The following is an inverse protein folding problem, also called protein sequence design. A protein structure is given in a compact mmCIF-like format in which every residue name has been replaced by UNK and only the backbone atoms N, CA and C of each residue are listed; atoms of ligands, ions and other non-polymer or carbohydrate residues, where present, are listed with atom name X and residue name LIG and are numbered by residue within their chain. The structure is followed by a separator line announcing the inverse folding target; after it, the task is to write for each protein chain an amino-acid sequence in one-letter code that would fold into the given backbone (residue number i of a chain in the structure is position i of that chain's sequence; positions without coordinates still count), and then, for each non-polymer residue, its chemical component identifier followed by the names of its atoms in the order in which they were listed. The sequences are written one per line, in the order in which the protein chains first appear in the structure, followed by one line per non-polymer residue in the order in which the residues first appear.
data_IF_722381897892
#
_entry.id   IF_722381897892
#
_cell.length_a   1.000
_cell.length_b   1.000
_cell.length_c   1.000
_cell.angle_alpha   90.00
_cell.angle_beta   90.00
_cell.angle_gamma   90.00
#
_symmetry.space_group_name_H-M   'P 1'
#
loop_
_entity.id
_entity.type
_entity.pdbx_description
1 polymer ?
#
# COMPACT_ATOMS: atom_id res chain seq x y z
N UNK A 1 47.88 -70.90 24.16
CA UNK A 1 48.02 -69.51 24.25
C UNK A 1 46.75 -68.76 23.27
N UNK A 2 45.47 -69.06 23.76
CA UNK A 2 44.17 -69.02 23.06
C UNK A 2 43.89 -67.32 22.56
N UNK A 3 44.02 -67.08 21.28
CA UNK A 3 43.67 -65.99 20.95
C UNK A 3 42.52 -65.59 20.83
N UNK A 4 41.68 -64.72 21.56
CA UNK A 4 39.96 -64.35 21.65
C UNK A 4 39.89 -63.97 20.25
N UNK A 5 38.54 -64.28 19.60
CA UNK A 5 37.95 -64.06 18.18
C UNK A 5 37.02 -62.90 18.56
N UNK A 6 37.58 -61.59 18.16
CA UNK A 6 36.64 -60.53 17.91
C UNK A 6 35.33 -60.77 16.82
N UNK A 7 34.15 -61.25 17.83
CA UNK A 7 32.90 -61.13 16.94
C UNK A 7 32.18 -59.99 16.30
N UNK A 8 32.57 -59.53 15.15
CA UNK A 8 32.45 -58.47 14.59
C UNK A 8 30.61 -58.68 14.52
N UNK A 9 29.93 -58.07 15.57
CA UNK A 9 28.46 -58.07 15.15
C UNK A 9 27.65 -56.90 13.95
N UNK A 10 26.98 -57.94 12.62
CA UNK A 10 27.09 -57.25 11.64
C UNK A 10 26.57 -55.91 11.45
N UNK A 11 26.73 -54.85 11.00
CA UNK A 11 25.98 -54.08 10.78
C UNK A 11 25.23 -54.13 9.61
N UNK A 12 24.02 -54.00 10.15
CA UNK A 12 23.15 -54.56 8.81
C UNK A 12 22.87 -52.81 8.69
N UNK A 13 22.65 -52.94 7.47
CA UNK A 13 22.14 -51.39 6.41
C UNK A 13 20.65 -51.48 6.74
N UNK A 14 20.45 -50.74 7.34
CA UNK A 14 18.83 -49.89 7.50
C UNK A 14 18.46 -49.60 5.86
N UNK A 15 17.90 -50.52 5.22
CA UNK A 15 17.12 -50.73 4.09
C UNK A 15 16.10 -49.16 4.10
N UNK A 16 16.12 -48.17 3.08
CA UNK A 16 15.70 -47.15 2.91
C UNK A 16 14.18 -47.73 2.88
N UNK A 17 13.19 -47.21 3.94
CA UNK A 17 11.90 -47.59 4.13
C UNK A 17 11.09 -47.37 2.48
N UNK A 18 10.92 -48.15 1.57
CA UNK A 18 10.08 -47.85 0.34
C UNK A 18 8.82 -47.07 0.69
N UNK A 19 8.52 -45.64 0.40
CA UNK A 19 7.99 -44.98 0.58
C UNK A 19 6.41 -45.25 -0.50
N UNK A 20 5.36 -46.14 -0.29
CA UNK A 20 4.21 -46.66 -1.27
C UNK A 20 4.30 -45.44 -2.33
N UNK A 21 4.02 -45.54 -3.33
CA UNK A 21 3.83 -44.14 -4.10
C UNK A 21 2.68 -43.81 -4.16
N UNK A 22 1.70 -44.27 -3.23
CA UNK A 22 0.01 -43.55 -3.32
C UNK A 22 0.67 -42.73 -1.77
N UNK A 23 1.30 -42.90 -1.37
CA UNK A 23 1.76 -41.74 0.20
C UNK A 23 2.39 -41.04 -0.57
N UNK A 24 3.09 -40.65 -0.98
CA UNK A 24 4.24 -40.32 -2.03
C UNK A 24 3.24 -38.97 -2.61
N UNK A 25 2.42 -39.94 -3.35
CA UNK A 25 1.37 -38.54 -4.27
C UNK A 25 0.06 -38.26 -3.41
N UNK A 26 -0.27 -38.26 -2.48
CA UNK A 26 -0.91 -37.96 -1.00
C UNK A 26 -0.58 -36.59 -0.65
N UNK A 27 1.17 -36.97 -0.20
CA UNK A 27 1.36 -36.21 0.23
C UNK A 27 1.81 -34.88 -0.52
N UNK A 28 2.06 -34.64 -1.65
CA UNK A 28 2.34 -33.80 -2.67
C UNK A 28 0.85 -32.98 -3.02
N UNK A 29 -0.53 -33.77 -3.26
CA UNK A 29 -1.74 -32.94 -3.19
C UNK A 29 -1.83 -32.41 -2.27
N UNK A 30 -1.40 -32.66 -1.10
CA UNK A 30 -1.90 -32.24 0.34
C UNK A 30 -0.88 -31.09 0.34
N UNK A 31 0.49 -30.90 0.09
CA UNK A 31 1.41 -30.36 -0.07
C UNK A 31 0.60 -28.43 -1.25
N UNK A 32 0.04 -29.57 -2.26
CA UNK A 32 -0.42 -28.22 -3.37
C UNK A 32 -1.64 -27.71 -3.20
N UNK A 33 -2.57 -28.49 -2.01
CA UNK A 33 -3.45 -28.46 -1.61
C UNK A 33 -3.48 -26.81 -0.33
N UNK A 34 -2.69 -27.09 0.78
CA UNK A 34 -2.21 -26.33 1.20
C UNK A 34 -1.54 -25.29 0.82
N UNK A 35 -0.92 -24.77 -0.07
CA UNK A 35 -0.04 -23.90 -0.57
C UNK A 35 -0.68 -22.92 -1.69
N UNK A 36 -2.07 -23.70 -1.98
CA UNK A 36 -2.86 -23.00 -3.32
C UNK A 36 -4.11 -22.19 -2.11
N UNK A 37 -4.35 -22.88 -0.71
CA UNK A 37 -5.13 -22.30 -0.28
C UNK A 37 -4.52 -21.17 0.52
N UNK A 38 -3.28 -20.97 1.13
CA UNK A 38 -2.20 -19.73 1.83
C UNK A 38 -1.81 -19.10 0.52
N UNK A 39 -1.75 -18.74 -0.99
CA UNK A 39 -1.57 -17.89 -1.50
C UNK A 39 -3.03 -17.27 -1.70
N UNK A 40 -3.87 -18.28 -1.72
CA UNK A 40 -5.88 -17.77 -1.73
C UNK A 40 -5.76 -16.70 -0.78
N UNK A 41 -5.86 -17.22 0.28
CA UNK A 41 -5.51 -16.65 1.76
C UNK A 41 -4.98 -15.29 1.88
N UNK A 42 -3.51 -15.22 1.48
CA UNK A 42 -2.84 -13.85 1.13
C UNK A 42 -3.55 -13.00 -0.12
N UNK A 43 -3.63 -13.44 -0.87
CA UNK A 43 -4.70 -12.77 -2.24
C UNK A 43 -6.11 -12.11 -1.94
N UNK A 44 -6.81 -12.90 -0.82
CA UNK A 44 -8.48 -12.38 -0.44
C UNK A 44 -8.21 -11.34 0.64
N UNK A 45 -7.15 -11.59 1.62
CA UNK A 45 -7.58 -11.07 2.88
C UNK A 45 -6.03 -9.88 3.00
N UNK A 46 -5.22 -10.33 2.45
CA UNK A 46 -3.84 -9.84 2.84
C UNK A 46 -3.40 -8.15 1.86
N UNK A 47 -3.46 -8.40 0.65
CA UNK A 47 -2.69 -7.93 -0.63
C UNK A 47 -3.73 -8.01 -1.80
N UNK A 48 -4.11 -6.69 -2.02
CA UNK A 48 -4.90 -6.29 -2.90
C UNK A 48 -4.39 -5.49 -4.47
N UNK A 49 -4.28 -5.81 -5.96
CA UNK A 49 -3.76 -5.29 -6.32
C UNK A 49 -4.26 -4.25 -7.08
N UNK A 50 -4.13 -2.98 -7.32
CA UNK A 50 -5.05 -2.19 -7.88
C UNK A 50 -4.56 -1.26 -9.28
N UNK A 51 -5.37 -0.64 -10.03
CA UNK A 51 -5.20 -0.14 -11.42
C UNK A 51 -5.44 1.42 -11.06
N UNK A 52 -4.23 2.16 -11.62
CA UNK A 52 -4.13 3.73 -11.66
C UNK A 52 -4.98 3.82 -12.87
N UNK A 53 -5.67 4.83 -12.39
CA UNK A 53 -6.60 5.96 -13.59
C UNK A 53 -6.58 7.04 -13.39
N UNK A 54 -5.94 7.78 -14.11
CA UNK A 54 -6.07 9.89 -14.03
C UNK A 54 -4.61 9.94 -13.31
N UNK A 55 -4.20 11.29 -13.52
CA UNK A 55 -2.91 11.45 -12.94
C UNK A 55 -3.09 12.44 -11.64
N UNK A 56 -3.82 12.11 -10.81
CA UNK A 56 -4.10 12.76 -9.33
C UNK A 56 -2.32 12.51 -8.54
N UNK A 57 -1.87 11.38 -9.23
CA UNK A 57 -0.57 10.83 -8.65
C UNK A 57 0.87 10.98 -8.82
N UNK A 58 0.67 11.43 -10.16
CA UNK A 58 1.92 11.85 -10.67
C UNK A 58 3.15 12.86 -9.99
N UNK A 59 4.01 12.57 -9.72
CA UNK A 59 5.10 11.99 -10.49
C UNK A 59 5.27 10.49 -9.65
N UNK A 60 4.66 10.28 -8.96
CA UNK A 60 5.12 9.23 -8.22
C UNK A 60 4.22 7.95 -8.65
N UNK A 61 3.06 8.25 -9.16
CA UNK A 61 2.13 7.02 -10.00
C UNK A 61 1.60 7.49 -10.78
N UNK A 62 1.88 6.62 -12.17
CA UNK A 62 1.26 7.04 -13.52
C UNK A 62 0.26 6.83 -13.99
N UNK A 63 -0.74 6.86 -15.10
CA UNK A 63 -1.94 5.84 -15.48
C UNK A 63 -1.50 4.76 -15.88
N UNK A 64 -1.98 3.25 -16.24
CA UNK A 64 -1.74 2.33 -15.97
C UNK A 64 -0.74 1.52 -15.11
N UNK A 65 -0.16 2.47 -14.11
CA UNK A 65 0.42 1.31 -13.31
C UNK A 65 -0.19 0.89 -12.48
N UNK A 66 0.70 -0.71 -11.65
CA UNK A 66 -0.53 -1.47 -11.17
C UNK A 66 0.57 -1.64 -9.58
N UNK A 67 -0.52 -1.17 -8.73
CA UNK A 67 0.33 -1.37 -7.42
C UNK A 67 -0.35 -2.38 -6.28
N UNK A 68 0.45 -2.91 -5.60
CA UNK A 68 0.19 -3.52 -4.32
C UNK A 68 -0.05 -2.61 -3.20
N UNK A 69 -1.65 -3.39 -2.31
CA UNK A 69 -1.96 -2.49 -1.51
C UNK A 69 -2.02 -3.86 -0.33
N UNK A 70 -1.53 -3.24 1.08
CA UNK A 70 -1.68 -4.17 2.06
C UNK A 70 -3.00 -3.55 2.84
N UNK A 71 -3.52 -4.33 2.76
CA UNK A 71 -5.04 -4.26 4.04
C UNK A 71 -4.54 -4.68 5.07
N UNK A 72 -3.79 -5.45 5.37
CA UNK A 72 -3.64 -5.80 6.68
C UNK A 72 -2.77 -4.70 7.83
N UNK A 73 -1.97 -3.19 6.72
CA UNK A 73 -1.36 -2.39 7.43
C UNK A 73 -1.69 -1.72 8.57
N UNK A 74 -2.88 -1.21 8.61
CA UNK A 74 -3.48 -0.26 9.11
C UNK A 74 -4.57 -1.18 10.26
N UNK A 75 -4.31 -2.25 10.47
CA UNK A 75 -5.10 -3.24 11.60
C UNK A 75 -3.58 -3.46 12.61
N UNK A 76 -2.79 -3.38 12.32
CA UNK A 76 -1.50 -3.39 13.20
C UNK A 76 -1.15 -2.06 13.78
N UNK A 77 -0.64 -1.27 12.76
CA UNK A 77 -0.27 0.16 13.02
C UNK A 77 -0.94 0.88 12.51
N UNK A 78 -0.94 2.48 13.34
CA UNK A 78 -1.23 3.72 13.00
C UNK A 78 -1.05 3.82 11.11
N UNK A 79 -2.12 5.00 10.98
CA UNK A 79 -1.52 6.01 9.56
C UNK A 79 -0.33 6.91 10.19
N UNK A 80 0.43 6.65 8.98
CA UNK A 80 1.74 7.88 8.84
C UNK A 80 1.20 8.83 8.17
N UNK A 81 1.86 10.09 8.26
CA UNK A 81 1.79 11.12 7.41
C UNK A 81 3.10 10.44 6.46
N UNK A 82 2.72 10.72 5.04
CA UNK A 82 3.73 10.16 3.46
C UNK A 82 3.54 8.98 3.36
N UNK A 83 2.40 8.18 3.78
CA UNK A 83 1.88 6.88 3.67
C UNK A 83 0.77 7.25 2.21
N UNK A 84 1.00 6.25 1.58
CA UNK A 84 0.17 6.63 0.02
C UNK A 84 -0.85 5.44 0.68
N UNK A 85 -2.45 5.93 0.37
CA UNK A 85 -2.78 4.96 0.98
C UNK A 85 -4.49 5.24 -0.24
N UNK A 86 -5.16 3.93 -0.18
CA UNK A 86 -6.33 3.57 -0.86
C UNK A 86 -7.52 3.69 -0.10
N UNK A 87 -8.55 4.38 -0.65
CA UNK A 87 -9.61 4.37 0.14
C UNK A 87 -11.04 4.24 -0.64
N UNK A 88 -12.33 4.07 0.07
CA UNK A 88 -13.47 4.08 -0.94
C UNK A 88 -13.83 5.82 -0.30
N UNK A 89 -13.97 6.14 -1.75
CA UNK A 89 -14.81 7.43 -1.19
C UNK A 89 -16.11 7.35 -1.75
N UNK A 90 -17.28 7.46 -0.61
CA UNK A 90 -18.21 7.50 -0.91
C UNK A 90 -19.20 8.93 -0.93
N UNK A 91 -19.75 8.82 -2.37
CA UNK A 91 -20.60 9.93 -3.05
C UNK A 91 -22.32 9.80 -3.29
N UNK A 92 -22.58 11.07 -2.92
CA UNK A 92 -24.03 11.08 -3.46
C UNK A 92 -24.71 11.76 -3.90
N UNK A 93 -24.89 11.65 -5.45
CA UNK A 93 -25.79 12.03 -6.65
C UNK A 93 -26.94 12.02 -6.70
N UNK A 94 -28.12 12.96 -6.42
CA UNK A 94 -29.43 12.32 -7.49
C UNK A 94 -30.02 11.20 -6.36
N UNK A 95 -29.84 10.84 -5.06
CA UNK A 95 -29.99 9.86 -4.28
C UNK A 95 -29.42 8.26 -4.58
N UNK A 96 -28.34 8.27 -5.74
CA UNK A 96 -27.54 6.82 -6.05
C UNK A 96 -26.35 7.57 -5.45
N UNK A 97 -25.92 5.97 -4.42
CA UNK A 97 -24.44 5.98 -3.40
C UNK A 97 -23.29 5.51 -4.71
N UNK A 98 -22.90 6.52 -4.82
CA UNK A 98 -20.95 6.00 -5.63
C UNK A 98 -19.83 5.63 -4.86
N UNK A 99 -19.44 4.88 -5.19
CA UNK A 99 -18.06 3.82 -4.13
C UNK A 99 -16.81 3.98 -5.37
N UNK A 100 -15.99 4.94 -5.26
CA UNK A 100 -14.92 5.40 -5.93
C UNK A 100 -13.49 5.08 -5.15
N UNK A 101 -13.32 4.44 -5.18
CA UNK A 101 -11.60 3.88 -5.33
C UNK A 101 -10.63 4.99 -5.33
N UNK A 102 -9.76 5.86 -4.21
CA UNK A 102 -9.31 6.27 -4.83
C UNK A 102 -7.98 6.50 -4.14
N UNK A 103 -6.75 6.37 -4.69
CA UNK A 103 -5.38 6.48 -4.11
C UNK A 103 -4.63 7.98 -3.91
N UNK A 104 -3.93 8.33 -2.45
CA UNK A 104 -3.84 9.62 -2.21
C UNK A 104 -2.57 9.64 -1.24
N UNK A 105 -1.95 10.25 -1.02
CA UNK A 105 -0.65 10.65 0.21
C UNK A 105 -1.32 11.04 1.53
N UNK A 106 -1.45 10.48 2.30
CA UNK A 106 -1.38 10.93 3.69
C UNK A 106 -0.73 12.26 4.15
N UNK A 107 -1.13 13.71 4.60
CA UNK A 107 -0.57 14.50 4.40
C UNK A 107 -0.71 15.04 6.21
N UNK A 108 -1.76 14.78 6.62
CA UNK A 108 -2.37 15.02 8.18
C UNK A 108 -2.74 13.85 8.63
N UNK A 109 -2.91 14.21 10.02
CA UNK A 109 -3.17 12.73 11.07
C UNK A 109 -4.05 13.35 12.11
N UNK A 110 -4.91 12.70 12.67
CA UNK A 110 -5.58 12.89 13.60
C UNK A 110 -4.51 14.21 14.64
N UNK A 111 -4.96 15.60 14.72
CA UNK A 111 -4.63 16.68 15.10
C UNK A 111 -3.59 17.19 15.10
N UNK A 112 -3.56 17.02 13.68
CA UNK A 112 -2.46 18.09 12.50
C UNK A 112 -3.28 18.99 12.40
N UNK A 113 -2.65 20.14 12.79
CA UNK A 113 -3.08 21.00 11.67
C UNK A 113 -2.73 21.86 10.46
N UNK A 114 -3.29 21.58 9.56
CA UNK A 114 -2.74 21.79 7.96
C UNK A 114 -3.07 22.58 7.19
N UNK A 115 -2.25 23.38 7.14
CA UNK A 115 -2.68 24.99 5.88
C UNK A 115 -1.79 24.67 4.69
N UNK A 116 -2.46 25.32 3.46
CA UNK A 116 -1.54 25.56 2.52
C UNK A 116 -1.45 27.24 2.41
N UNK A 117 0.12 27.82 1.74
CA UNK A 117 0.20 28.54 1.44
C UNK A 117 1.14 29.18 0.40
N UNK A 118 0.89 29.73 -0.23
CA UNK A 118 1.53 30.20 -1.64
C UNK A 118 1.93 28.56 -2.38
N UNK A 119 0.78 27.67 -2.47
CA UNK A 119 1.52 26.51 -2.92
C UNK A 119 2.13 25.46 -1.94
N UNK A 120 2.84 25.76 -0.84
CA UNK A 120 3.30 25.22 -0.11
C UNK A 120 2.36 25.01 1.48
N UNK A 121 2.63 23.57 1.30
CA UNK A 121 2.01 22.65 2.96
C UNK A 121 2.74 22.86 4.20
N UNK A 122 1.94 23.51 5.20
CA UNK A 122 2.50 23.46 6.35
C UNK A 122 1.71 22.70 7.49
N UNK A 123 2.69 21.61 7.80
CA UNK A 123 1.53 21.07 9.07
C UNK A 123 2.06 21.38 10.56
N UNK A 124 0.80 21.53 11.58
CA UNK A 124 1.51 22.11 12.65
C UNK A 124 2.43 23.35 12.68
N UNK A 125 1.78 24.11 11.81
CA UNK A 125 2.93 25.55 11.30
C UNK A 125 3.90 25.27 10.79
N UNK A 126 4.55 24.03 10.28
CA UNK A 126 6.20 23.89 9.97
C UNK A 126 5.49 23.64 8.90
N UNK A 127 6.61 24.01 7.39
CA UNK A 127 6.69 23.70 6.31
C UNK A 127 7.10 22.06 6.08
N UNK A 128 6.24 21.11 5.34
CA UNK A 128 6.67 20.09 5.15
C UNK A 128 7.56 19.30 3.86
N UNK A 129 8.75 18.50 4.47
CA UNK A 129 9.22 18.40 3.03
C UNK A 129 8.67 17.21 2.04
N UNK A 130 8.83 17.78 0.97
CA UNK A 130 8.00 17.03 0.28
C UNK A 130 8.82 16.40 -1.12
N UNK A 131 9.74 15.83 -0.89
CA UNK A 131 10.70 15.32 -2.01
C UNK A 131 10.26 13.63 -3.07
N UNK A 132 8.69 13.90 -3.50
CA UNK A 132 8.12 13.13 -4.44
C UNK A 132 7.54 14.32 -5.25
N UNK A 133 7.80 15.13 -5.08
CA UNK A 133 6.94 16.53 -6.01
C UNK A 133 7.66 16.75 -7.00
N UNK A 134 7.13 17.08 -8.17
CA UNK A 134 7.96 17.43 -9.25
C UNK A 134 8.21 18.70 -9.56
N UNK A 135 9.90 18.69 -9.53
CA UNK A 135 10.50 19.49 -9.36
C UNK A 135 9.92 20.95 -10.53
N UNK A 136 10.19 20.48 -11.44
CA UNK A 136 9.69 21.33 -12.53
C UNK A 136 8.31 21.97 -12.34
N UNK A 137 7.43 20.76 -11.94
CA UNK A 137 6.34 21.58 -11.78
C UNK A 137 6.73 22.92 -10.43
N UNK A 138 7.10 22.92 -9.23
CA UNK A 138 7.38 23.91 -8.48
C UNK A 138 7.99 24.82 -8.95
N UNK A 139 8.83 24.87 -10.03
CA UNK A 139 9.57 25.45 -10.88
C UNK A 139 8.72 26.32 -11.11
N UNK A 140 7.60 25.92 -12.39
CA UNK A 140 6.72 27.24 -12.87
C UNK A 140 6.24 28.33 -12.42
N UNK A 141 6.12 29.32 -13.58
CA UNK A 141 6.21 30.79 -12.79
C UNK A 141 5.12 31.45 -12.43
N UNK A 142 3.61 30.46 -12.63
CA UNK A 142 2.29 30.71 -12.25
C UNK A 142 2.30 29.89 -10.73
N UNK A 143 1.70 30.56 -9.34
CA UNK A 143 1.36 29.84 -8.53
C UNK A 143 -0.02 29.00 -8.58
N UNK A 144 -0.93 29.12 -9.60
CA UNK A 144 -1.98 28.16 -10.27
C UNK A 144 -1.57 26.93 -11.25
N UNK A 145 -0.24 27.06 -11.98
CA UNK A 145 -0.02 26.20 -12.33
C UNK A 145 0.84 24.94 -11.63
N UNK A 146 1.28 25.34 -10.55
CA UNK A 146 1.99 24.60 -9.47
C UNK A 146 1.14 23.68 -8.51
N UNK A 147 -0.15 24.63 -8.32
CA UNK A 147 -1.06 23.72 -7.74
C UNK A 147 -2.66 24.59 -7.63
N UNK A 148 -3.72 23.57 -7.54
CA UNK A 148 -5.34 23.86 -7.54
C UNK A 148 -5.63 25.03 -6.95
N UNK A 149 -5.08 24.83 -5.16
CA UNK A 149 -5.27 25.71 -4.19
C UNK A 149 -4.10 25.79 -3.37
N UNK A 150 -3.96 27.52 -4.21
CA UNK A 150 -2.72 28.13 -3.51
C UNK A 150 -2.19 28.20 -2.03
N UNK A 151 -3.65 29.09 -1.90
CA UNK A 151 -4.02 29.05 -0.16
C UNK A 151 -5.09 28.50 0.44
N UNK A 152 -4.82 27.81 1.36
CA UNK A 152 -6.33 27.43 2.11
C UNK A 152 -5.60 27.50 3.91
N UNK A 153 -7.23 28.13 4.56
CA UNK A 153 -6.77 28.28 5.99
C UNK A 153 -6.86 27.17 6.71
N UNK A 154 -5.76 26.99 8.26
CA UNK A 154 -5.68 26.08 8.76
C UNK A 154 -6.92 24.96 9.34
N UNK A 155 -6.81 23.69 8.90
CA UNK A 155 -7.54 23.03 9.23
C UNK A 155 -7.26 21.47 10.25
N UNK A 156 -7.99 21.97 11.46
CA UNK A 156 -7.38 20.60 12.23
C UNK A 156 -8.26 19.68 12.05
N UNK A 157 -6.97 17.92 11.79
CA UNK A 157 -7.78 17.09 11.46
C UNK A 157 -7.90 16.38 12.55
N UNK A 158 -9.71 15.84 12.50
CA UNK A 158 -10.34 15.67 13.59
C UNK A 158 -9.93 13.97 13.89
N UNK A 159 -10.69 14.01 15.21
CA UNK A 159 -10.52 12.66 15.86
C UNK A 159 -10.93 11.66 14.39
N UNK A 160 -9.56 10.27 14.46
CA UNK A 160 -10.26 9.07 13.17
C UNK A 160 -10.37 9.61 11.85
N UNK A 161 -9.62 10.79 11.58
CA UNK A 161 -9.75 11.29 10.29
C UNK A 161 -8.42 11.46 9.82
N UNK A 162 -8.29 11.78 8.47
CA UNK A 162 -7.10 11.89 7.74
C UNK A 162 -7.36 13.36 6.70
N UNK A 163 -6.31 13.64 6.74
CA UNK A 163 -5.92 14.86 5.65
C UNK A 163 -4.92 14.45 4.28
N UNK A 164 -5.53 14.05 3.26
CA UNK A 164 -4.84 13.73 2.16
C UNK A 164 -4.85 14.47 0.99
N UNK A 165 -3.71 14.24 0.25
CA UNK A 165 -3.03 14.87 -1.39
C UNK A 165 -3.27 14.33 -2.22
N UNK A 166 -3.00 14.69 -3.32
CA UNK A 166 -2.46 13.89 -4.67
C UNK A 166 -1.03 14.68 -4.72
N UNK A 167 -0.13 13.58 -5.15
CA UNK A 167 1.16 14.09 -5.35
C UNK A 167 1.55 15.39 -6.68
N UNK A 168 -0.05 15.16 -7.71
CA UNK A 168 -0.25 16.43 -8.64
C UNK A 168 -0.80 17.19 -8.29
N UNK A 169 -0.19 18.40 -7.29
CA UNK A 169 -0.70 19.35 -7.01
C UNK A 169 -1.84 19.95 -7.39
N UNK A 170 -1.64 20.35 -8.67
CA UNK A 170 -2.67 20.86 -9.82
C UNK A 170 -3.85 20.70 -10.31
N UNK A 171 -3.56 19.23 -10.28
CA UNK A 171 -4.49 18.18 -11.26
C UNK A 171 -5.24 16.90 -10.25
N UNK A 172 -5.05 17.46 -8.75
CA UNK A 172 -5.66 16.18 -7.85
C UNK A 172 -6.48 17.00 -7.08
N UNK A 173 -7.89 15.99 -7.37
CA UNK A 173 -9.01 16.36 -6.82
C UNK A 173 -8.72 15.55 -5.54
N UNK A 174 -8.58 16.62 -4.32
CA UNK A 174 -8.19 15.68 -2.88
C UNK A 174 -8.68 16.79 -1.12
N UNK A 175 -8.23 16.38 -0.39
CA UNK A 175 -8.89 17.03 1.17
C UNK A 175 -8.96 18.82 0.97
N UNK A 176 -8.17 19.07 -0.01
CA UNK A 176 -8.26 20.39 -0.29
C UNK A 176 -9.38 20.90 -0.92
N UNK A 177 -10.18 20.07 -1.13
CA UNK A 177 -11.91 19.94 -1.97
C UNK A 177 -12.78 19.83 -1.03
N UNK A 178 -12.54 18.28 -0.95
CA UNK A 178 -14.01 17.63 -0.12
C UNK A 178 -13.34 17.27 1.66
N UNK A 179 -12.45 18.04 1.47
CA UNK A 179 -12.26 17.79 3.30
C UNK A 179 -11.30 16.48 3.96
N UNK A 180 -11.72 16.22 5.18
CA UNK A 180 -10.96 15.01 5.39
C UNK A 180 -11.68 13.91 5.20
N UNK A 181 -11.06 13.11 5.66
CA UNK A 181 -11.80 11.78 4.99
C UNK A 181 -11.69 10.28 6.33
N UNK A 182 -12.85 10.18 6.71
CA UNK A 182 -12.97 9.11 7.56
C UNK A 182 -11.52 7.63 7.64
N UNK A 183 -10.83 7.23 8.27
CA UNK A 183 -10.13 6.42 8.56
C UNK A 183 -10.33 5.26 8.09
N UNK A 184 -11.35 4.83 8.75
CA UNK A 184 -12.41 3.07 8.43
C UNK A 184 -12.71 3.82 6.68
N UNK A 185 -12.22 4.56 6.04
CA UNK A 185 -12.68 4.19 4.65
C UNK A 185 -11.38 3.75 3.63
N UNK A 186 -10.13 3.94 4.61
CA UNK A 186 -9.12 3.44 4.21
C UNK A 186 -9.22 1.60 3.87
N UNK A 187 -8.98 1.60 2.84
CA UNK A 187 -8.67 -0.23 2.35
C UNK A 187 -7.07 -0.67 2.63
N UNK A 188 -6.43 0.31 2.71
CA UNK A 188 -4.88 -0.26 3.11
C UNK A 188 -3.91 0.65 2.39
N UNK A 189 -2.77 0.50 2.75
CA UNK A 189 -1.46 0.64 2.00
C UNK A 189 -0.91 0.59 1.11
N UNK A 190 -1.04 1.28 -0.03
CA UNK A 190 0.10 1.30 -1.16
C UNK A 190 1.48 1.20 -0.79
N UNK A 191 2.13 -0.03 -1.09
CA UNK A 191 3.74 -0.25 -1.02
C UNK A 191 4.78 -0.04 -2.08
N UNK A 192 4.33 -1.13 -2.93
CA UNK A 192 4.48 -1.43 -4.17
C UNK A 192 3.94 -1.19 -5.85
N UNK A 193 4.94 -0.66 -6.51
CA UNK A 193 4.49 -0.97 -7.76
C UNK A 193 5.01 -2.06 -8.79
N UNK A 194 3.72 -2.97 -9.29
CA UNK A 194 4.06 -3.80 -9.66
C UNK A 194 4.17 -4.09 -11.23
N UNK A 195 3.72 -3.12 -12.18
CA UNK A 195 3.80 -3.35 -13.63
C UNK A 195 3.51 -1.66 -13.86
N UNK A 196 4.00 -1.05 -15.02
CA UNK A 196 4.86 -1.82 -15.97
C UNK A 196 6.25 -2.29 -14.58
N UNK A 197 6.75 -3.35 -15.68
CA UNK A 197 8.22 -4.55 -15.14
C UNK A 197 9.28 -3.26 -15.00
N UNK A 198 9.35 -2.24 -15.96
CA UNK A 198 10.77 -1.16 -16.08
C UNK A 198 10.43 -0.27 -14.94
N UNK A 199 8.91 -0.43 -14.06
CA UNK A 199 8.80 0.71 -12.90
C UNK A 199 8.86 0.29 -11.81
N UNK A 200 9.05 -1.30 -11.86
CA UNK A 200 9.07 -2.27 -10.18
C UNK A 200 9.87 -1.06 -9.15
N UNK A 201 9.07 -1.04 -8.12
CA UNK A 201 9.49 -0.15 -6.78
C UNK A 201 8.63 -0.13 -5.76
N UNK A 202 9.40 0.16 -4.37
CA UNK A 202 8.65 0.48 -3.34
C UNK A 202 8.42 2.07 -3.29
N UNK A 203 7.19 2.44 -2.58
CA UNK A 203 6.41 3.65 -2.47
C UNK A 203 7.06 4.17 -1.11
#
# INVERSE_FOLDING_TARGET
MDEPSLDIEGFEPQEPSSSSPGRVLRDWILVVVVALSAALFVRVYVLQQFYISGPSMETTLFENNRVLVNKLSYRLHAVHRGDVVVFDRITTSGGVIAHDDLIKRVIGVEGDVVEVKGCKVLVNSKIINEPYLDKDMLALPSLTDRCRVVDMQPITVPKDQLFVMGDNRPESFDSRSFGTIPEKLVIGRAFAIVWPFSKIGTL
#
